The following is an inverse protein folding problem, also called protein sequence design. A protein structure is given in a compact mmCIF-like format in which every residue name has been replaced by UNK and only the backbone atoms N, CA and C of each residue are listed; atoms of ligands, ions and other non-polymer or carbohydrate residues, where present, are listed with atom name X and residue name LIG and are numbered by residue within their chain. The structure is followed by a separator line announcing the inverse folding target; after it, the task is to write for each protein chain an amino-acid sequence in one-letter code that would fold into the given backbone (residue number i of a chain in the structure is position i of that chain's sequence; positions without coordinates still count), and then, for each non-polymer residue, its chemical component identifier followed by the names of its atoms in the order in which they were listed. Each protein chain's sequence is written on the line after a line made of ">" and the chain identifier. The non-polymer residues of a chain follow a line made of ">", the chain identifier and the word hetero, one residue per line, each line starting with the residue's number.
data_IF_395374730938
#
_entry.id   IF_395374730938
#
_cell.length_a   1.000
_cell.length_b   1.000
_cell.length_c   1.000
_cell.angle_alpha   90.00
_cell.angle_beta   90.00
_cell.angle_gamma   90.00
#
_symmetry.space_group_name_H-M   'P 1'
#
loop_
_entity.id
_entity.type
_entity.pdbx_description
1 polymer ?
#
# COMPACT_ATOMS: atom_id res chain seq x y z
N UNK A 1 -24.47 -22.83 4.89
CA UNK A 1 -23.50 -23.40 6.19
C UNK A 1 -23.06 -22.20 6.69
N UNK A 2 -23.71 -21.36 7.94
CA UNK A 2 -23.33 -20.23 8.62
C UNK A 2 -22.45 -20.40 9.67
N UNK A 3 -21.57 -20.17 9.66
CA UNK A 3 -20.15 -20.64 10.49
C UNK A 3 -20.30 -19.27 11.16
N UNK A 4 -21.04 -18.73 12.78
CA UNK A 4 -20.35 -17.69 13.29
C UNK A 4 -19.21 -17.83 14.02
N UNK A 5 -18.29 -16.99 13.40
CA UNK A 5 -16.70 -17.14 14.79
C UNK A 5 -17.10 -16.25 15.88
N UNK A 6 -16.98 -16.98 16.85
CA UNK A 6 -17.40 -16.41 18.17
C UNK A 6 -16.13 -16.03 18.61
N UNK A 7 -15.75 -14.49 19.02
CA UNK A 7 -14.49 -13.95 19.57
C UNK A 7 -15.03 -14.14 21.17
N UNK A 8 -13.89 -14.46 22.17
CA UNK A 8 -14.20 -14.78 23.45
C UNK A 8 -13.72 -13.32 23.82
N UNK A 9 -14.79 -12.69 24.78
CA UNK A 9 -13.87 -10.80 25.38
C UNK A 9 -13.42 -11.70 26.23
N UNK A 10 -12.25 -11.38 26.17
CA UNK A 10 -10.93 -11.61 27.71
C UNK A 10 -10.74 -9.96 28.00
N UNK A 11 -11.03 -9.93 29.80
CA UNK A 11 -11.34 -8.87 30.13
C UNK A 11 -9.84 -8.59 31.01
N UNK A 12 -9.07 -7.89 30.10
CA UNK A 12 -7.57 -7.69 30.79
C UNK A 12 -7.49 -6.68 31.68
N UNK A 13 -6.70 -6.70 32.76
CA UNK A 13 -6.84 -5.68 33.72
C UNK A 13 -5.41 -4.49 33.10
N UNK A 14 -5.56 -3.35 33.48
CA UNK A 14 -4.59 -2.47 32.91
C UNK A 14 -3.20 -2.73 33.29
N UNK A 15 -2.25 -2.97 33.06
CA UNK A 15 -0.38 -2.68 32.78
C UNK A 15 -0.13 -2.42 31.76
N UNK A 16 -0.12 -0.96 30.64
CA UNK A 16 0.43 -1.18 29.61
C UNK A 16 1.30 0.57 29.50
N UNK A 17 2.17 0.58 29.89
CA UNK A 17 2.87 2.08 29.43
C UNK A 17 2.81 1.95 27.85
N UNK A 18 1.77 2.78 27.14
CA UNK A 18 2.30 3.32 25.54
C UNK A 18 3.83 3.67 25.26
N UNK A 19 3.84 3.07 24.22
CA UNK A 19 4.95 3.72 23.33
C UNK A 19 4.27 4.40 22.34
N UNK A 20 4.42 5.76 22.07
CA UNK A 20 4.03 7.18 20.83
C UNK A 20 4.39 6.15 19.47
N UNK A 21 3.56 5.94 18.57
CA UNK A 21 3.83 5.24 17.32
C UNK A 21 2.71 6.13 16.71
N UNK A 22 2.82 7.63 16.42
CA UNK A 22 2.53 7.87 15.18
C UNK A 22 3.03 7.92 13.79
N UNK A 23 2.72 8.67 12.83
CA UNK A 23 3.53 9.13 11.89
C UNK A 23 5.18 9.53 11.80
N UNK A 24 5.15 9.84 12.74
CA UNK A 24 6.69 9.49 13.14
C UNK A 24 7.71 8.26 13.14
N UNK A 25 7.31 7.53 12.98
CA UNK A 25 8.16 6.02 12.54
C UNK A 25 9.09 6.04 11.34
N UNK A 26 8.91 6.66 10.24
CA UNK A 26 9.61 7.44 9.11
C UNK A 26 10.49 8.10 9.65
N UNK A 27 11.01 9.15 11.26
CA UNK A 27 11.76 9.87 11.42
C UNK A 27 12.49 8.78 12.45
N UNK A 28 11.76 8.10 13.43
CA UNK A 28 12.61 7.75 14.56
C UNK A 28 13.69 6.32 14.10
N UNK A 29 13.20 5.57 13.15
CA UNK A 29 14.13 4.85 12.60
C UNK A 29 15.42 5.49 11.50
N UNK A 30 15.36 6.29 11.54
CA UNK A 30 16.72 7.39 11.21
C UNK A 30 17.26 8.35 12.36
N UNK A 31 17.07 8.00 13.44
CA UNK A 31 17.58 8.51 14.54
C UNK A 31 18.94 7.53 15.39
N UNK A 32 19.14 6.84 14.85
CA UNK A 32 20.59 6.62 15.17
C UNK A 32 22.12 7.21 14.24
N UNK A 33 22.54 8.09 15.06
CA UNK A 33 23.52 8.64 15.37
C UNK A 33 23.37 10.21 15.57
N UNK A 34 23.22 11.15 16.92
CA UNK A 34 23.27 12.24 16.47
C UNK A 34 24.63 12.10 16.97
N UNK A 35 25.47 12.59 15.86
CA UNK A 35 27.01 13.43 16.16
C UNK A 35 26.73 14.67 15.31
N UNK A 36 27.33 15.74 16.57
CA UNK A 36 27.62 17.43 16.28
C UNK A 36 27.14 17.58 14.98
N UNK A 37 26.44 18.65 14.96
CA UNK A 37 25.98 19.79 14.83
C UNK A 37 27.01 19.96 13.41
N UNK A 38 26.96 19.33 11.79
CA UNK A 38 27.60 19.31 11.11
C UNK A 38 26.50 20.03 9.93
N UNK A 39 26.66 21.48 9.82
CA UNK A 39 25.61 22.28 9.00
C UNK A 39 25.55 22.26 7.28
N UNK A 40 26.84 21.43 7.08
CA UNK A 40 27.30 21.04 5.36
C UNK A 40 26.32 20.64 4.59
N UNK A 41 25.16 20.95 3.89
CA UNK A 41 25.10 20.51 2.54
C UNK A 41 25.25 20.08 1.40
N UNK A 42 24.81 19.15 0.24
CA UNK A 42 23.99 18.78 0.43
C UNK A 42 24.32 17.61 1.81
N UNK A 43 23.29 16.88 2.20
CA UNK A 43 23.45 15.67 2.72
C UNK A 43 22.58 14.76 1.93
N UNK A 44 23.76 13.40 1.52
CA UNK A 44 22.90 12.80 0.53
C UNK A 44 22.66 11.07 1.40
N UNK A 45 21.30 10.59 1.62
CA UNK A 45 21.29 9.36 1.49
C UNK A 45 20.95 8.23 0.65
N UNK A 46 21.27 7.01 1.12
CA UNK A 46 21.19 5.71 -0.48
C UNK A 46 20.37 5.09 0.73
N UNK A 47 19.75 4.51 0.15
CA UNK A 47 19.09 2.88 0.91
C UNK A 47 18.66 1.99 -0.28
N UNK A 48 17.99 1.11 -0.33
CA UNK A 48 17.77 -0.28 -1.24
C UNK A 48 16.83 -0.94 -0.44
N UNK A 49 16.30 -1.86 -0.93
CA UNK A 49 15.22 -2.74 -0.82
C UNK A 49 15.87 -4.32 -2.20
N UNK A 50 16.11 -5.49 -1.78
CA UNK A 50 15.89 -6.71 -2.80
C UNK A 50 15.20 -7.49 -1.80
N UNK A 51 14.08 -7.98 -3.19
CA UNK A 51 13.02 -9.15 -3.00
C UNK A 51 12.58 -10.00 -3.54
N UNK A 52 13.15 -11.12 -3.41
CA UNK A 52 13.17 -11.79 -4.14
C UNK A 52 11.89 -13.25 -4.02
N UNK A 53 10.88 -13.68 -4.70
CA UNK A 53 9.92 -14.63 -4.31
C UNK A 53 10.33 -15.96 -5.56
N UNK A 54 9.57 -16.91 -4.22
CA UNK A 54 9.27 -18.45 -5.39
C UNK A 54 7.91 -18.66 -5.00
N UNK A 55 7.45 -18.97 -6.11
CA UNK A 55 5.70 -18.86 -6.46
C UNK A 55 5.09 -20.14 -6.62
N UNK A 56 4.28 -20.73 -6.12
CA UNK A 56 3.90 -22.24 -6.79
C UNK A 56 2.25 -22.16 -6.79
N UNK A 57 1.74 -22.46 -7.50
CA UNK A 57 0.36 -22.87 -7.64
C UNK A 57 -0.17 -23.77 -7.08
N UNK A 58 -1.15 -24.12 -6.31
CA UNK A 58 -2.02 -24.79 -5.92
C UNK A 58 -3.21 -25.24 -6.52
N UNK A 59 -3.54 -24.44 -7.79
CA UNK A 59 -4.88 -24.73 -8.29
C UNK A 59 -4.39 -25.11 -9.92
N UNK A 60 -5.19 -26.24 -10.07
CA UNK A 60 -4.75 -26.69 -11.28
C UNK A 60 -5.52 -26.23 -12.54
N UNK A 61 -4.69 -25.99 -13.61
CA UNK A 61 -4.56 -25.25 -14.83
C UNK A 61 -4.73 -23.47 -14.65
N UNK A 62 -4.28 -23.13 -13.01
CA UNK A 62 -4.03 -21.84 -13.19
C UNK A 62 -2.16 -21.53 -12.81
N UNK A 63 -2.09 -21.02 -13.44
CA UNK A 63 -0.64 -20.57 -13.78
C UNK A 63 -0.16 -19.13 -12.32
N UNK A 64 0.89 -19.19 -12.10
CA UNK A 64 1.45 -18.27 -11.18
C UNK A 64 0.89 -16.78 -11.07
N UNK A 65 0.62 -16.25 -12.28
CA UNK A 65 0.19 -14.98 -12.40
C UNK A 65 -1.32 -15.03 -12.07
N UNK A 66 -2.07 -15.95 -12.12
CA UNK A 66 -3.15 -16.51 -11.57
C UNK A 66 -4.44 -16.66 -12.88
N UNK A 67 -3.67 -16.73 -14.13
CA UNK A 67 -4.53 -16.84 -14.89
C UNK A 67 -4.72 -18.36 -15.50
N UNK A 68 -6.08 -18.68 -15.72
CA UNK A 68 -6.44 -20.22 -15.74
C UNK A 68 -6.24 -20.34 -17.18
N UNK A 69 -5.59 -21.84 -17.61
CA UNK A 69 -5.54 -22.14 -18.74
C UNK A 69 -6.10 -23.23 -19.12
N UNK A 70 -7.31 -23.49 -19.73
CA UNK A 70 -7.76 -24.82 -20.13
C UNK A 70 -7.50 -26.08 -20.65
N UNK A 71 -6.17 -25.65 -21.54
CA UNK A 71 -5.17 -26.48 -22.19
C UNK A 71 -3.80 -27.25 -20.89
N UNK A 72 -3.89 -26.60 -19.93
CA UNK A 72 -2.80 -26.75 -19.29
C UNK A 72 -1.63 -26.40 -19.20
N UNK A 73 -1.48 -25.41 -20.32
CA UNK A 73 -0.03 -24.83 -20.87
C UNK A 73 0.55 -24.02 -19.71
N UNK A 74 -0.36 -23.24 -18.44
CA UNK A 74 0.49 -22.51 -17.56
C UNK A 74 1.37 -22.95 -17.17
N UNK A 75 2.69 -21.91 -16.43
CA UNK A 75 3.81 -22.03 -15.46
C UNK A 75 2.98 -22.42 -14.18
N UNK A 76 3.20 -23.27 -13.44
CA UNK A 76 2.98 -23.60 -11.82
C UNK A 76 3.82 -23.18 -10.71
N UNK A 77 5.16 -23.20 -11.12
CA UNK A 77 6.37 -22.59 -10.45
C UNK A 77 6.97 -21.48 -10.74
N UNK A 78 7.56 -20.31 -10.16
CA UNK A 78 8.64 -19.72 -10.74
C UNK A 78 9.41 -18.90 -9.87
N UNK A 79 10.42 -18.32 -9.83
CA UNK A 79 10.90 -17.74 -9.23
C UNK A 79 11.52 -16.23 -9.84
N UNK A 80 11.55 -15.10 -8.78
CA UNK A 80 11.17 -13.90 -10.01
C UNK A 80 11.91 -13.03 -8.32
N UNK A 81 13.03 -11.87 -8.96
CA UNK A 81 13.07 -10.62 -8.30
C UNK A 81 11.16 -10.17 -8.42
N UNK A 82 11.39 -9.80 -7.40
CA UNK A 82 10.00 -8.91 -7.36
C UNK A 82 10.43 -7.27 -7.17
N UNK A 83 11.13 -6.61 -6.19
CA UNK A 83 11.76 -5.49 -6.29
C UNK A 83 13.33 -5.42 -6.15
N UNK A 84 13.89 -4.30 -6.94
CA UNK A 84 15.44 -3.99 -6.57
C UNK A 84 15.41 -2.37 -6.73
N UNK A 85 15.06 -1.88 -5.85
CA UNK A 85 14.64 -0.90 -5.67
C UNK A 85 15.95 0.21 -4.94
N UNK A 86 16.19 1.27 -5.57
CA UNK A 86 17.51 2.14 -5.15
C UNK A 86 16.72 3.61 -4.90
N UNK A 87 16.63 3.92 -3.56
CA UNK A 87 16.40 4.90 -3.49
C UNK A 87 17.37 6.11 -2.96
N UNK A 88 17.75 7.40 -3.92
CA UNK A 88 18.69 8.26 -3.46
C UNK A 88 17.53 9.60 -2.49
N UNK A 89 17.80 10.35 -1.12
CA UNK A 89 17.68 11.17 -1.40
C UNK A 89 18.45 12.64 -0.95
N UNK A 90 18.36 13.38 -1.26
CA UNK A 90 19.54 14.49 -1.50
C UNK A 90 18.76 15.95 -0.44
N UNK A 91 19.51 15.88 1.37
CA UNK A 91 18.73 17.03 1.56
C UNK A 91 19.41 18.53 1.23
N UNK A 92 18.83 18.82 0.50
CA UNK A 92 19.95 20.50 -0.48
C UNK A 92 20.46 21.85 0.73
N UNK A 93 18.94 21.53 1.26
CA UNK A 93 18.91 22.72 2.49
C UNK A 93 18.28 22.06 4.06
N UNK A 94 18.19 22.82 4.79
CA UNK A 94 17.66 22.25 5.82
C UNK A 94 15.86 21.87 5.91
N UNK A 95 15.39 23.06 4.31
CA UNK A 95 14.18 22.81 4.11
C UNK A 95 13.59 21.97 2.78
N UNK A 96 14.70 21.51 1.84
CA UNK A 96 14.60 21.78 0.77
C UNK A 96 15.19 19.97 0.56
N UNK A 97 14.71 18.94 0.04
CA UNK A 97 14.83 17.64 -0.29
C UNK A 97 14.59 17.33 -1.90
N UNK A 98 15.45 16.81 -2.25
CA UNK A 98 15.23 15.90 -3.75
C UNK A 98 15.09 14.31 -3.41
N UNK A 99 14.34 13.26 -4.21
CA UNK A 99 14.41 12.60 -4.02
C UNK A 99 14.08 11.38 -5.33
N UNK A 100 14.71 10.48 -5.56
CA UNK A 100 14.37 9.28 -6.79
C UNK A 100 14.98 8.25 -6.37
N UNK A 101 13.54 7.41 -6.73
CA UNK A 101 13.15 6.00 -6.46
C UNK A 101 13.05 5.37 -7.54
N UNK A 102 14.13 4.01 -8.22
CA UNK A 102 13.93 3.67 -9.44
C UNK A 102 14.03 1.96 -8.57
N UNK A 103 12.94 1.03 -9.42
CA UNK A 103 12.64 -0.45 -9.03
C UNK A 103 13.69 -0.67 -10.28
N UNK A 104 14.97 -1.44 -9.89
CA UNK A 104 15.18 -2.04 -11.75
C UNK A 104 14.57 -3.12 -11.59
N UNK A 105 13.93 -4.09 -11.11
CA UNK A 105 13.25 -5.30 -11.32
C UNK A 105 12.24 -4.88 -12.42
N UNK A 106 12.00 -3.59 -12.41
CA UNK A 106 10.99 -3.64 -13.36
C UNK A 106 11.44 -3.57 -15.17
N UNK A 107 13.24 -3.29 -14.78
CA UNK A 107 13.49 -3.40 -16.38
C UNK A 107 13.09 -4.76 -17.42
N UNK A 108 13.15 -5.97 -16.68
CA UNK A 108 12.99 -7.17 -17.60
C UNK A 108 11.24 -6.87 -18.35
N UNK A 109 10.72 -6.17 -17.91
CA UNK A 109 8.95 -5.55 -18.84
C UNK A 109 8.89 -4.57 -19.90
N UNK A 110 8.34 -3.38 -19.32
CA UNK A 110 8.26 -1.96 -19.71
C UNK A 110 8.54 -0.76 -19.00
N UNK A 111 10.23 -0.81 -19.10
CA UNK A 111 10.71 0.24 -18.44
C UNK A 111 10.34 1.62 -17.99
N UNK A 112 9.68 1.92 -20.04
CA UNK A 112 8.89 3.22 -19.94
C UNK A 112 7.91 3.81 -18.75
N UNK A 113 7.18 2.73 -18.26
CA UNK A 113 6.58 3.08 -17.36
C UNK A 113 6.71 2.75 -15.94
N UNK A 114 7.60 1.63 -15.90
CA UNK A 114 7.60 1.04 -14.73
C UNK A 114 8.98 1.61 -13.55
N UNK A 115 10.06 1.60 -14.26
CA UNK A 115 11.03 2.17 -13.17
C UNK A 115 11.24 3.14 -12.50
N UNK A 116 10.87 4.24 -12.71
CA UNK A 116 10.87 5.53 -12.16
C UNK A 116 9.96 5.46 -11.01
N UNK A 117 10.01 5.41 -9.77
CA UNK A 117 8.84 5.32 -9.04
C UNK A 117 8.57 6.65 -8.47
N UNK A 118 9.25 7.81 -7.46
CA UNK A 118 9.63 8.51 -7.50
C UNK A 118 10.56 9.53 -7.74
N UNK A 119 10.21 10.84 -8.33
CA UNK A 119 11.24 11.80 -8.76
C UNK A 119 10.47 12.95 -8.36
N UNK A 120 11.02 13.73 -7.08
CA UNK A 120 10.14 15.23 -6.73
C UNK A 120 11.18 15.89 -5.49
N UNK A 121 11.21 17.01 -5.85
CA UNK A 121 11.38 18.09 -5.15
C UNK A 121 10.31 18.69 -3.92
N UNK A 122 10.64 18.61 -2.58
CA UNK A 122 9.75 18.97 -1.56
C UNK A 122 10.74 19.78 -0.69
N UNK A 123 9.86 21.21 -0.28
CA UNK A 123 10.16 22.04 0.45
C UNK A 123 9.39 22.34 1.41
N UNK A 124 9.86 22.19 3.02
CA UNK A 124 9.24 22.42 4.11
C UNK A 124 9.51 23.51 4.81
N UNK A 125 8.27 24.15 4.57
CA UNK A 125 8.03 25.59 5.16
C UNK A 125 8.31 25.66 6.77
N UNK A 126 6.83 24.82 7.37
CA UNK A 126 7.00 24.77 8.63
C UNK A 126 6.58 23.17 8.86
N UNK A 127 6.36 22.32 9.80
CA UNK A 127 6.05 21.50 9.81
C UNK A 127 4.24 20.80 9.66
N UNK A 128 3.73 22.18 9.76
CA UNK A 128 2.62 22.43 9.23
C UNK A 128 1.95 22.59 7.64
N UNK A 129 3.19 22.76 7.05
CA UNK A 129 2.96 23.09 5.80
C UNK A 129 4.49 22.59 4.66
N UNK A 130 3.79 21.73 4.10
CA UNK A 130 5.16 21.26 3.30
C UNK A 130 4.65 20.99 1.47
N UNK A 131 5.62 21.82 0.47
CA UNK A 131 4.79 21.00 -1.03
C UNK A 131 6.30 20.31 -1.46
N UNK A 132 5.46 19.06 -2.15
CA UNK A 132 5.90 18.82 -3.05
C UNK A 132 5.84 18.69 -4.20
N UNK A 133 6.60 19.04 -5.06
CA UNK A 133 6.26 18.64 -7.02
C UNK A 133 6.88 17.78 -7.75
N UNK A 134 6.35 16.90 -8.64
CA UNK A 134 7.01 15.92 -9.25
C UNK A 134 6.40 14.92 -9.09
N UNK A 135 7.13 13.35 -9.25
CA UNK A 135 6.21 12.29 -9.21
C UNK A 135 6.43 11.88 -7.88
N UNK A 136 5.03 11.33 -6.83
CA UNK A 136 5.48 10.53 -5.82
C UNK A 136 3.97 10.16 -6.01
N UNK A 137 3.65 9.52 -4.48
CA UNK A 137 1.95 8.84 -4.70
C UNK A 137 1.54 9.47 -3.86
N UNK A 138 -0.11 10.15 -4.11
CA UNK A 138 -1.20 11.23 -3.69
C UNK A 138 -1.33 10.80 -2.35
N UNK A 139 -0.72 9.73 -1.25
CA UNK A 139 -1.64 9.84 -0.04
C UNK A 139 -3.12 9.50 0.41
N UNK A 140 -3.59 8.74 -1.10
CA UNK A 140 -5.17 8.48 -0.79
C UNK A 140 -4.73 6.86 -0.14
N UNK A 141 -5.05 6.87 0.77
CA UNK A 141 -5.53 5.46 1.85
C UNK A 141 -4.03 5.23 2.67
N UNK A 142 -3.90 4.34 3.35
CA UNK A 142 -3.15 3.79 4.37
C UNK A 142 -2.00 3.09 3.34
N UNK A 143 -1.98 2.70 2.54
CA UNK A 143 -0.84 2.14 2.47
C UNK A 143 0.07 3.03 1.38
N UNK A 144 -0.63 4.45 1.10
CA UNK A 144 0.24 5.02 0.32
C UNK A 144 1.23 6.08 1.29
N UNK A 145 1.37 5.75 2.72
CA UNK A 145 1.72 6.01 3.71
C UNK A 145 3.12 5.68 4.24
N UNK A 146 3.55 4.01 3.73
CA UNK A 146 4.37 3.40 3.61
C UNK A 146 4.88 2.60 3.00
N UNK A 147 6.31 2.55 2.63
CA UNK A 147 7.05 1.80 1.45
C UNK A 147 6.94 0.13 1.57
N UNK A 148 7.44 -0.18 0.63
CA UNK A 148 6.85 -2.07 0.50
C UNK A 148 6.97 -2.77 1.65
N UNK A 149 8.72 -2.28 2.00
CA UNK A 149 9.44 -2.88 2.36
C UNK A 149 9.16 -3.38 3.95
N UNK A 150 8.41 -2.64 4.74
CA UNK A 150 7.49 -2.36 5.50
C UNK A 150 5.76 -2.91 5.86
N UNK A 151 5.70 -3.35 4.69
CA UNK A 151 4.06 -3.96 4.58
C UNK A 151 4.19 -5.35 5.62
N UNK A 152 2.66 -5.46 6.02
CA UNK A 152 2.75 -6.41 7.19
C UNK A 152 1.94 -7.53 6.34
N UNK A 153 2.11 -7.59 5.22
CA UNK A 153 1.74 -8.57 4.39
C UNK A 153 2.63 -9.43 2.88
N UNK A 154 2.02 -10.12 2.00
CA UNK A 154 3.32 -10.44 1.40
C UNK A 154 3.18 -9.32 0.06
N UNK A 155 1.94 -8.95 -0.17
CA UNK A 155 1.78 -7.80 -1.49
C UNK A 155 0.92 -6.80 -0.83
N UNK A 156 1.33 -5.52 -1.85
CA UNK A 156 -0.35 -4.77 -1.63
C UNK A 156 -1.16 -4.97 -1.49
N UNK A 157 -2.60 -4.48 -1.06
CA UNK A 157 -3.93 -5.23 -1.68
C UNK A 157 -4.47 -4.59 -2.56
N UNK A 158 -5.61 -5.74 -3.02
CA UNK A 158 -6.41 -5.32 -4.50
C UNK A 158 -7.13 -4.35 -4.58
N UNK A 159 -7.32 -3.73 -3.48
CA UNK A 159 -8.11 -2.41 -4.04
C UNK A 159 -6.94 -1.25 -4.16
N UNK A 160 -5.81 -1.38 -3.19
CA UNK A 160 -4.38 -0.95 -3.94
C UNK A 160 -4.51 -0.72 -5.08
N UNK A 161 -4.16 -1.67 -5.72
CA UNK A 161 -3.71 -2.06 -6.73
C UNK A 161 -4.66 -1.69 -8.22
N UNK A 162 -6.38 -1.73 -7.72
CA UNK A 162 -6.95 -1.13 -8.81
C UNK A 162 -7.27 0.19 -8.53
N UNK A 163 -7.20 0.65 -7.71
CA UNK A 163 -7.34 2.59 -7.35
C UNK A 163 -6.25 3.01 -7.48
N UNK A 164 -4.71 1.79 -7.58
CA UNK A 164 -3.45 2.94 -8.50
C UNK A 164 -4.16 2.74 -9.98
N UNK A 165 -4.58 1.58 -10.89
CA UNK A 165 -5.02 1.73 -11.97
C UNK A 165 -5.92 2.88 -12.41
N UNK A 166 -6.66 3.44 -11.18
CA UNK A 166 -7.69 4.42 -11.51
C UNK A 166 -7.14 6.25 -10.97
N UNK A 167 -6.05 6.52 -11.17
CA UNK A 167 -4.96 6.97 -10.39
C UNK A 167 -5.35 7.99 -9.19
N UNK A 168 -6.06 7.39 -8.11
CA UNK A 168 -5.70 7.64 -7.06
C UNK A 168 -4.92 7.19 -6.00
N UNK A 169 -4.40 5.91 -6.57
CA UNK A 169 -3.25 5.11 -5.12
C UNK A 169 -1.78 5.31 -6.42
N UNK A 170 -1.08 4.44 -5.75
CA UNK A 170 0.31 4.71 -6.90
C UNK A 170 1.48 5.89 -7.13
N UNK A 171 2.00 6.16 -8.09
CA UNK A 171 2.92 6.94 -8.41
C UNK A 171 2.25 7.65 -9.34
N UNK A 172 2.08 9.47 -8.98
CA UNK A 172 1.38 9.85 -9.97
C UNK A 172 2.40 11.29 -10.04
N UNK A 173 2.31 12.04 -11.36
CA UNK A 173 2.69 13.35 -11.39
C UNK A 173 2.07 14.87 -11.19
N UNK A 174 2.37 15.50 -9.90
CA UNK A 174 1.81 16.87 -9.93
C UNK A 174 2.45 17.04 -8.71
N UNK A 175 1.44 18.61 -8.17
CA UNK A 175 1.74 18.63 -6.80
C UNK A 175 1.02 18.61 -5.53
N UNK A 176 1.50 18.35 -3.88
CA UNK A 176 0.57 18.38 -3.27
C UNK A 176 1.21 18.76 -1.88
N UNK A 177 0.29 19.45 -1.20
CA UNK A 177 1.07 20.12 0.02
C UNK A 177 0.63 19.31 1.31
N UNK A 178 1.35 18.62 2.16
CA UNK A 178 1.70 17.91 3.39
C UNK A 178 1.29 19.04 4.61
N UNK A 179 0.65 18.31 5.41
CA UNK A 179 1.16 19.03 6.79
C UNK A 179 0.88 18.25 7.81
N UNK A 180 1.13 18.60 9.57
CA UNK A 180 1.03 17.97 10.52
C UNK A 180 1.10 19.04 11.77
N UNK A 181 -0.31 19.12 12.50
CA UNK A 181 -0.43 20.05 13.76
C UNK A 181 -1.25 19.32 14.58
N UNK A 182 -1.61 19.59 15.83
CA UNK A 182 -3.03 18.94 17.00
C UNK A 182 -4.75 19.89 16.66
N UNK A 183 -5.33 19.43 17.02
CA UNK A 183 -6.48 19.57 16.86
C UNK A 183 -6.89 19.62 18.49
N UNK A 184 -6.56 21.19 19.71
CA UNK A 184 -6.43 20.67 20.90
C UNK A 184 -5.47 19.74 21.13
N UNK A 185 -5.46 18.78 21.96
CA UNK A 185 -4.45 17.52 22.01
C UNK A 185 -4.43 16.61 21.11
N UNK A 186 -5.41 16.27 20.30
CA UNK A 186 -5.56 15.35 18.89
C UNK A 186 -4.47 15.51 18.19
N UNK A 187 -3.43 14.76 17.63
CA UNK A 187 -2.53 14.68 16.44
C UNK A 187 -3.74 14.74 15.47
N UNK A 188 -3.03 15.24 14.48
CA UNK A 188 -4.01 15.80 13.31
C UNK A 188 -3.13 15.93 11.86
N UNK A 189 -3.39 15.22 10.64
CA UNK A 189 -2.49 15.47 9.55
C UNK A 189 -3.26 15.86 8.50
N UNK A 190 -2.75 16.15 6.98
CA UNK A 190 -3.56 16.48 6.57
C UNK A 190 -2.74 16.33 5.18
N UNK A 191 -2.90 15.82 3.95
CA UNK A 191 -2.19 15.52 2.37
C UNK A 191 -3.61 16.37 1.57
N UNK A 192 -3.18 17.30 0.74
CA UNK A 192 -3.91 17.79 -0.35
C UNK A 192 -3.18 17.29 -1.57
N UNK A 193 -3.42 16.50 -2.69
CA UNK A 193 -3.08 16.51 -3.50
C UNK A 193 -3.51 16.84 -5.36
N UNK A 194 -2.61 18.07 -6.24
CA UNK A 194 -3.44 17.29 -7.56
C UNK A 194 -2.55 16.71 -8.35
N UNK A 195 -2.68 15.96 -9.22
CA UNK A 195 -2.03 15.01 -10.24
C UNK A 195 -2.67 15.10 -11.44
N UNK A 196 -2.10 14.29 -12.27
CA UNK A 196 -2.61 14.05 -13.77
C UNK A 196 -3.57 13.35 -13.49
N UNK A 197 -3.35 11.57 -12.48
CA UNK A 197 -4.40 10.40 -12.58
C UNK A 197 -4.07 9.49 -13.82
N UNK A 198 -3.42 9.60 -14.89
CA UNK A 198 -2.68 9.02 -15.67
C UNK A 198 -2.00 7.76 -15.56
N UNK A 199 -1.26 8.10 -14.05
CA UNK A 199 -0.21 7.06 -13.54
C UNK A 199 1.18 7.74 -13.78
N UNK A 200 2.30 6.62 -13.24
CA UNK A 200 3.83 6.81 -13.12
C UNK A 200 4.40 7.00 -14.84
N UNK A 201 5.40 7.87 -14.86
CA UNK A 201 6.49 8.16 -15.82
C UNK A 201 5.64 8.66 -17.24
N UNK A 202 4.34 9.37 -17.10
CA UNK A 202 3.45 9.72 -18.40
C UNK A 202 4.13 10.63 -18.55
N UNK A 203 4.68 11.08 -19.96
CA UNK A 203 5.62 12.44 -20.24
C UNK A 203 4.66 13.67 -20.98
N UNK A 204 3.17 12.91 -20.97
CA UNK A 204 2.20 13.94 -21.45
C UNK A 204 0.81 13.65 -20.55
N UNK A 205 0.64 14.70 -20.17
CA UNK A 205 -1.69 14.44 -19.76
C UNK A 205 -1.94 13.73 -21.17
N UNK A 206 -2.96 12.52 -20.68
CA UNK A 206 -3.29 11.91 -22.11
C UNK A 206 -4.93 12.81 -22.11
N UNK A 207 -5.77 13.68 -21.30
CA UNK A 207 -6.91 14.36 -21.53
C UNK A 207 -7.14 15.26 -20.75
N UNK A 208 -6.06 16.23 -20.42
CA UNK A 208 -6.18 17.10 -19.38
C UNK A 208 -6.93 17.35 -18.08
N UNK A 209 -7.67 16.30 -18.06
CA UNK A 209 -8.24 15.99 -16.69
C UNK A 209 -7.00 15.74 -15.72
N UNK A 210 -7.66 16.22 -14.72
CA UNK A 210 -6.97 16.41 -13.47
C UNK A 210 -7.60 15.95 -12.11
N UNK A 211 -6.83 15.11 -11.41
CA UNK A 211 -6.97 14.00 -10.05
C UNK A 211 -7.17 15.11 -8.55
N UNK A 212 -7.71 15.54 -7.81
CA UNK A 212 -7.48 16.46 -6.68
C UNK A 212 -7.68 15.20 -5.63
N UNK A 213 -6.88 14.71 -4.80
CA UNK A 213 -7.22 14.30 -3.55
C UNK A 213 -7.08 14.63 -2.20
N UNK A 214 -7.57 14.39 -1.26
CA UNK A 214 -7.36 14.29 0.03
C UNK A 214 -7.16 13.33 0.77
N UNK A 215 -6.64 13.75 1.95
CA UNK A 215 -6.64 12.65 3.55
C UNK A 215 -6.49 13.30 4.34
N UNK A 216 -7.30 13.18 5.60
CA UNK A 216 -7.52 13.84 6.91
C UNK A 216 -7.03 12.88 7.94
N UNK A 217 -6.04 12.61 8.95
CA UNK A 217 -5.51 11.46 9.81
C UNK A 217 -5.92 12.47 11.11
N UNK A 218 -6.78 11.46 12.23
CA UNK A 218 -7.18 11.89 13.37
C UNK A 218 -6.26 10.90 14.26
N UNK A 219 -5.66 11.35 15.24
CA UNK A 219 -5.15 10.91 16.39
C UNK A 219 -6.04 10.21 17.27
N UNK A 220 -6.97 8.99 17.32
CA UNK A 220 -7.86 9.26 18.40
C UNK A 220 -7.02 8.35 19.60
N UNK A 221 -6.06 7.76 19.44
CA UNK A 221 -5.62 7.51 21.12
C UNK A 221 -4.25 7.06 20.71
N UNK A 222 -3.42 8.13 21.77
CA UNK A 222 -1.76 8.03 21.65
C UNK A 222 -1.80 6.74 22.16
N UNK A 223 -2.38 6.24 23.11
CA UNK A 223 -2.03 4.96 24.21
C UNK A 223 -2.33 3.49 23.05
N UNK A 224 -3.18 3.49 22.44
CA UNK A 224 -3.24 2.36 21.34
C UNK A 224 -2.70 2.39 19.81
N UNK A 225 -2.26 3.83 19.51
CA UNK A 225 -1.86 4.18 18.47
C UNK A 225 -2.99 3.99 17.16
N UNK A 226 -4.33 4.64 17.94
CA UNK A 226 -5.46 4.70 17.41
C UNK A 226 -5.38 5.61 16.29
N UNK A 227 -5.66 5.79 15.18
CA UNK A 227 -5.81 6.71 14.35
C UNK A 227 -6.91 6.36 13.08
N UNK A 228 -7.19 7.06 12.81
CA UNK A 228 -9.00 7.57 11.49
C UNK A 228 -8.25 8.46 10.29
N UNK A 229 -8.30 7.69 9.38
CA UNK A 229 -8.33 8.58 8.03
C UNK A 229 -9.44 8.09 7.14
N UNK A 230 -9.78 9.82 6.78
CA UNK A 230 -10.33 9.79 5.65
C UNK A 230 -10.22 10.54 4.73
N UNK A 231 -10.31 10.12 3.55
CA UNK A 231 -10.27 10.24 2.29
C UNK A 231 -11.32 10.43 0.83
N UNK A 232 -10.78 11.73 0.63
CA UNK A 232 -11.61 12.21 -0.43
C UNK A 232 -11.17 12.71 -1.97
N UNK A 233 -11.73 12.36 -3.18
CA UNK A 233 -11.15 12.63 -4.20
C UNK A 233 -12.86 13.30 -5.08
N UNK A 234 -12.06 14.08 -5.76
CA UNK A 234 -12.67 14.42 -7.55
C UNK A 234 -11.88 14.40 -8.25
N UNK A 235 -12.29 14.39 -9.66
CA UNK A 235 -11.05 14.72 -10.86
C UNK A 235 -12.28 14.59 -12.40
N UNK A 236 -11.76 14.62 -13.01
CA UNK A 236 -12.23 14.10 -14.65
C UNK A 236 -10.91 13.58 -15.78
N UNK A 237 -11.80 12.69 -15.90
CA UNK A 237 -11.16 11.55 -16.88
C UNK A 237 -12.06 11.69 -18.43
N UNK A 238 -11.22 12.04 -19.51
CA UNK A 238 -12.12 11.83 -20.77
C UNK A 238 -13.19 13.17 -20.89
N UNK A 239 -13.37 14.26 -20.27
CA UNK A 239 -14.15 15.42 -19.95
C UNK A 239 -15.08 14.92 -18.67
N UNK A 240 -15.28 13.47 -18.26
CA UNK A 240 -16.49 13.19 -17.17
C UNK A 240 -15.83 13.01 -16.05
N UNK A 241 -16.60 13.70 -15.30
CA UNK A 241 -16.66 14.03 -13.58
C UNK A 241 -16.55 12.28 -12.68
N UNK A 242 -14.92 12.20 -11.86
CA UNK A 242 -14.96 11.12 -11.76
C UNK A 242 -14.49 11.28 -9.81
N UNK A 243 -15.06 10.29 -8.88
CA UNK A 243 -15.10 10.52 -7.77
C UNK A 243 -14.35 9.36 -6.82
N UNK A 244 -13.85 8.96 -5.88
CA UNK A 244 -13.22 8.24 -5.14
C UNK A 244 -13.44 8.72 -3.65
N UNK A 245 -13.72 7.68 -2.74
CA UNK A 245 -13.95 8.24 -1.09
C UNK A 245 -12.98 6.90 -0.21
N UNK A 246 -12.88 7.06 0.88
CA UNK A 246 -12.02 5.97 1.83
C UNK A 246 -12.26 5.97 3.11
N UNK A 247 -12.06 5.21 3.77
CA UNK A 247 -11.77 5.70 5.39
C UNK A 247 -11.05 4.48 5.32
N UNK A 248 -10.49 4.82 6.86
CA UNK A 248 -9.28 3.79 7.52
C UNK A 248 -9.32 3.84 8.62
N UNK A 249 -8.48 2.75 9.58
CA UNK A 249 -8.78 2.47 10.79
C UNK A 249 -7.58 2.19 10.87
N UNK A 250 -6.41 2.35 11.61
CA UNK A 250 -5.42 2.28 12.27
C UNK A 250 -5.08 2.12 13.77
N UNK A 251 -4.39 0.86 14.16
CA UNK A 251 -4.08 0.66 15.64
C UNK A 251 -3.29 0.05 15.75
N UNK A 252 -2.33 0.29 16.77
CA UNK A 252 -0.89 -0.31 17.41
C UNK A 252 -0.69 -0.65 19.00
N UNK A 253 -0.77 -1.69 19.52
CA UNK A 253 -0.81 -2.15 20.61
C UNK A 253 0.14 -2.94 21.09
N UNK A 254 1.32 -2.58 22.06
CA UNK A 254 2.35 -3.42 22.61
C UNK A 254 1.90 -3.82 23.90
N UNK A 255 2.19 -5.34 24.47
CA UNK A 255 1.42 -6.04 25.61
C UNK A 255 2.54 -7.01 26.03
N UNK A 256 2.88 -6.75 27.00
CA UNK A 256 3.78 -7.56 27.44
C UNK A 256 4.98 -6.97 27.27
N UNK A 257 6.09 -7.98 27.45
CA UNK A 257 7.80 -7.06 26.93
C UNK A 257 7.76 -6.96 25.11
N UNK A 258 7.52 -7.88 24.75
CA UNK A 258 8.19 -8.43 23.24
C UNK A 258 6.63 -8.55 22.34
N UNK A 259 5.18 -8.31 22.65
CA UNK A 259 4.37 -8.73 22.21
C UNK A 259 3.86 -7.24 21.31
N UNK A 260 3.77 -7.16 19.98
CA UNK A 260 3.20 -6.10 19.81
C UNK A 260 1.88 -6.40 18.23
N UNK A 261 0.48 -6.11 18.65
CA UNK A 261 -0.56 -6.27 17.89
C UNK A 261 -0.62 -5.22 17.03
N UNK A 262 -0.40 -4.86 15.80
CA UNK A 262 -0.95 -3.92 14.63
C UNK A 262 -2.23 -4.64 13.90
N UNK A 263 -2.71 -3.65 13.05
CA UNK A 263 -3.91 -3.79 12.74
C UNK A 263 -4.23 -2.44 12.00
N UNK A 264 -4.81 -2.99 10.84
CA UNK A 264 -5.12 -2.01 9.54
C UNK A 264 -6.48 -2.70 9.41
N UNK A 265 -7.83 -1.48 9.30
CA UNK A 265 -8.97 -1.86 8.30
C UNK A 265 -8.80 -0.68 7.33
N UNK A 266 -9.51 -0.65 5.96
CA UNK A 266 -9.62 0.40 5.59
C UNK A 266 -10.66 0.07 4.08
N UNK A 267 -11.46 0.66 3.46
CA UNK A 267 -12.75 0.65 2.92
C UNK A 267 -12.40 1.80 1.90
N UNK A 268 -12.66 1.40 0.78
CA UNK A 268 -12.71 2.37 -0.56
C UNK A 268 -13.39 2.13 -1.99
N UNK A 269 -14.27 3.57 -2.40
CA UNK A 269 -14.99 3.29 -2.95
C UNK A 269 -14.91 4.41 -4.15
N UNK A 270 -14.57 4.01 -5.40
CA UNK A 270 -14.57 5.36 -6.34
C UNK A 270 -15.04 4.61 -7.89
N UNK A 271 -15.57 5.62 -9.13
CA UNK A 271 -15.72 5.29 -10.42
C UNK A 271 -14.87 4.22 -10.79
N UNK A 272 -14.96 3.83 -11.29
CA UNK A 272 -14.74 2.71 -11.84
C UNK A 272 -14.55 2.92 -14.43
N UNK A 273 -13.48 4.21 -13.83
CA UNK A 273 -13.48 4.85 -15.20
C UNK A 273 -12.77 3.45 -16.43
N UNK A 274 -12.03 2.70 -16.14
CA UNK A 274 -11.19 2.21 -16.44
C UNK A 274 -12.11 0.85 -17.49
N UNK A 275 -12.97 0.30 -16.40
CA UNK A 275 -14.06 -0.56 -16.95
C UNK A 275 -15.53 -0.11 -17.79
N UNK A 276 -15.56 1.50 -17.44
CA UNK A 276 -16.47 2.26 -18.19
C UNK A 276 -15.76 1.81 -19.78
N UNK A 277 -14.68 2.46 -20.11
CA UNK A 277 -13.32 3.59 -21.11
C UNK A 277 -13.37 1.64 -21.78
N UNK A 278 -13.06 0.77 -21.38
CA UNK A 278 -12.70 -0.83 -22.04
C UNK A 278 -13.74 -1.35 -22.41
N UNK A 279 -14.95 -0.45 -22.26
CA UNK A 279 -16.54 -1.50 -22.84
C UNK A 279 -16.67 -0.64 -24.77
N UNK A 280 -16.90 -1.61 -25.62
CA UNK A 280 -17.77 -1.12 -26.40
C UNK A 280 -18.31 0.31 -26.29
N UNK A 281 -18.59 1.07 -27.18
CA UNK A 281 -19.47 2.56 -26.84
C UNK A 281 -21.35 1.73 -26.93
N UNK A 282 -21.33 0.69 -27.61
CA UNK A 282 -23.02 -0.26 -27.87
C UNK A 282 -23.14 -0.51 -26.23
N UNK A 283 -21.76 -1.02 -26.07
CA UNK A 283 -22.05 -2.04 -24.50
C UNK A 283 -22.31 -1.62 -23.30
N UNK A 284 -21.94 0.06 -23.60
CA UNK A 284 -21.96 0.49 -21.98
C UNK A 284 -23.84 1.35 -22.27
N UNK A 285 -24.20 0.01 -21.59
CA UNK A 285 -25.85 0.24 -21.44
C UNK A 285 -26.22 0.94 -20.03
N UNK A 286 -25.09 1.65 -19.29
CA UNK A 286 -25.65 2.43 -17.85
C UNK A 286 -24.58 3.53 -18.07
N UNK A 287 -24.76 4.41 -16.81
CA UNK A 287 -23.84 5.79 -17.03
C UNK A 287 -22.58 5.32 -16.48
N UNK A 288 -21.40 6.30 -16.55
CA UNK A 288 -20.24 5.96 -15.76
C UNK A 288 -20.61 6.39 -14.59
N UNK A 289 -21.01 6.89 -13.75
CA UNK A 289 -21.52 6.75 -12.05
C UNK A 289 -22.44 5.27 -12.09
N UNK A 290 -22.55 5.02 -12.66
CA UNK A 290 -23.29 3.75 -11.88
C UNK A 290 -21.60 2.61 -12.16
N UNK A 291 -20.46 3.09 -12.73
CA UNK A 291 -19.69 1.83 -12.59
C UNK A 291 -18.48 1.72 -11.51
N UNK A 292 -19.21 1.71 -10.26
CA UNK A 292 -18.72 1.93 -8.66
C UNK A 292 -17.73 0.71 -8.56
N UNK A 293 -16.26 0.52 -8.43
CA UNK A 293 -15.52 -0.37 -7.63
C UNK A 293 -15.64 -0.11 -6.27
N UNK A 294 -15.66 -0.64 -5.41
CA UNK A 294 -15.50 -0.60 -4.14
C UNK A 294 -14.37 -1.80 -3.32
N UNK A 295 -13.82 -1.53 -2.55
CA UNK A 295 -13.14 -2.67 -1.72
C UNK A 295 -12.98 -2.27 0.08
N UNK A 296 -12.98 -3.35 0.55
CA UNK A 296 -12.45 -3.59 1.97
C UNK A 296 -11.57 -4.57 2.27
N UNK A 297 -10.16 -3.82 3.09
CA UNK A 297 -9.55 -4.63 3.72
C UNK A 297 -9.78 -5.21 5.44
N UNK A 298 -8.94 -6.24 5.58
CA UNK A 298 -8.71 -6.27 7.86
C UNK A 298 -7.36 -6.85 7.63
N UNK A 299 -6.65 -6.23 8.14
CA UNK A 299 -5.18 -6.94 8.26
C UNK A 299 -4.74 -6.61 9.79
N UNK A 300 -4.93 -7.57 10.47
CA UNK A 300 -4.02 -8.23 11.77
C UNK A 300 -2.49 -8.89 11.49
N UNK A 301 -1.56 -8.11 12.22
CA UNK A 301 0.19 -8.42 12.27
C UNK A 301 0.30 -8.83 13.66
N UNK A 302 0.49 -9.72 14.46
CA UNK A 302 1.25 -10.23 15.52
C UNK A 302 2.40 -10.29 15.42
N UNK A 303 3.25 -9.71 16.55
CA UNK A 303 4.71 -9.12 15.84
C UNK A 303 5.01 -9.98 17.28
N UNK A 304 5.78 -10.75 17.21
CA UNK A 304 6.58 -11.25 18.88
C UNK A 304 8.70 -11.02 18.78
N UNK A 305 9.06 -10.48 19.31
CA UNK A 305 10.53 -10.07 19.79
C UNK A 305 11.17 -11.01 20.35
N UNK A 306 11.93 -11.69 19.65
CA UNK A 306 13.16 -12.49 20.28
C UNK A 306 14.34 -11.60 19.74
N UNK A 307 15.16 -11.81 21.04
CA UNK A 307 16.69 -11.64 21.17
C UNK A 307 17.26 -12.96 20.62
N UNK A 308 17.37 -13.91 19.93
CA UNK A 308 18.17 -14.93 20.06
C UNK A 308 18.47 -14.98 18.86
N UNK A 309 20.08 -15.40 18.95
CA UNK A 309 21.21 -14.66 17.75
C UNK A 309 21.04 -13.57 16.88
N UNK A 310 20.57 -14.23 15.05
CA UNK A 310 20.43 -12.79 14.42
C UNK A 310 19.06 -12.81 14.10
N UNK A 311 18.17 -13.48 15.00
CA UNK A 311 16.78 -13.98 14.77
C UNK A 311 16.18 -12.67 15.73
N UNK A 312 15.19 -11.47 15.02
CA UNK A 312 15.08 -10.05 15.60
C UNK A 312 13.20 -10.53 16.36
N UNK A 313 12.64 -11.16 15.11
CA UNK A 313 11.26 -11.33 15.80
C UNK A 313 10.77 -12.56 14.85
N UNK A 314 8.92 -13.08 15.70
CA UNK A 314 8.33 -14.10 14.51
C UNK A 314 7.61 -12.76 14.14
N UNK A 315 6.75 -12.62 13.16
CA UNK A 315 5.49 -12.15 12.39
C UNK A 315 4.62 -13.49 12.23
N UNK A 316 3.11 -13.20 12.35
CA UNK A 316 2.30 -13.59 12.23
C UNK A 316 1.24 -12.79 11.87
N UNK A 317 0.53 -12.40 10.39
CA UNK A 317 -0.60 -11.85 9.58
C UNK A 317 -1.67 -12.99 9.02
N UNK A 318 -2.79 -12.71 8.89
CA UNK A 318 -4.11 -12.57 8.12
C UNK A 318 -4.59 -11.39 7.12
N UNK A 319 -4.33 -11.17 6.08
CA UNK A 319 -5.39 -10.25 5.70
C UNK A 319 -6.33 -10.46 4.96
N UNK A 320 -7.66 -10.32 5.40
CA UNK A 320 -8.60 -10.38 4.22
C UNK A 320 -8.93 -9.11 3.96
N UNK A 321 -9.12 -10.06 2.50
CA UNK A 321 -9.70 -8.66 1.74
C UNK A 321 -11.29 -8.82 0.85
N UNK A 322 -11.68 -7.93 0.64
CA UNK A 322 -13.10 -8.24 -0.55
C UNK A 322 -13.09 -6.56 -1.45
N UNK A 323 -13.15 -7.21 -2.97
CA UNK A 323 -13.14 -6.21 -3.92
C UNK A 323 -14.53 -6.67 -4.72
N UNK A 324 -14.88 -5.67 -5.44
CA UNK A 324 -15.69 -6.07 -5.94
C UNK A 324 -16.04 -4.77 -7.14
N UNK A 325 -15.37 -5.00 -8.66
CA UNK A 325 -14.88 -3.68 -9.59
C UNK A 325 -16.09 -3.38 -9.91
N UNK A 326 -17.15 -3.80 -9.96
CA UNK A 326 -18.66 -2.91 -10.24
C UNK A 326 -19.91 -3.19 -9.78
N UNK A 327 -19.92 -3.06 -8.35
CA UNK A 327 -20.60 -3.47 -7.22
C UNK A 327 -22.57 -3.23 -7.95
N UNK A 328 -22.99 -2.16 -8.68
CA UNK A 328 -23.81 -1.66 -8.66
C UNK A 328 -24.34 -2.77 -10.18
N UNK A 329 -23.15 -3.08 -11.26
CA UNK A 329 -23.83 -3.92 -12.11
C UNK A 329 -23.33 -5.32 -12.10
N UNK A 330 -23.49 -5.91 -10.81
CA UNK A 330 -23.28 -7.31 -10.76
C UNK A 330 -22.11 -7.86 -10.92
N UNK A 331 -20.90 -6.95 -10.97
CA UNK A 331 -19.59 -7.27 -11.23
C UNK A 331 -19.32 -8.79 -10.97
N UNK A 332 -17.96 -8.88 -10.89
CA UNK A 332 -17.30 -10.45 -10.52
C UNK A 332 -16.24 -9.90 -9.14
N UNK A 333 -17.26 -10.20 -7.73
CA UNK A 333 -16.15 -9.73 -6.44
C UNK A 333 -15.54 -10.69 -6.51
N UNK A 334 -14.28 -10.56 -5.98
CA UNK A 334 -13.51 -11.21 -4.99
C UNK A 334 -13.04 -11.32 -3.38
N UNK A 335 -13.30 -12.17 -3.03
CA UNK A 335 -12.44 -12.45 -2.67
C UNK A 335 -10.87 -12.89 -1.81
N UNK A 336 -10.08 -12.80 -0.73
CA UNK A 336 -8.39 -12.98 -1.26
C UNK A 336 -8.10 -12.93 0.58
N UNK A 337 -8.36 -14.29 0.63
CA UNK A 337 -7.51 -14.10 1.95
C UNK A 337 -5.36 -14.62 2.04
N UNK A 338 -4.93 -14.09 2.97
CA UNK A 338 -3.64 -14.15 2.60
C UNK A 338 -2.91 -13.94 4.08
N UNK A 339 -2.99 -15.37 4.81
CA UNK A 339 -2.37 -15.61 5.94
C UNK A 339 -0.90 -15.59 5.53
N UNK A 340 0.07 -14.98 6.47
CA UNK A 340 1.41 -15.12 6.32
C UNK A 340 2.30 -15.16 7.71
N UNK A 341 3.53 -16.14 8.12
CA UNK A 341 4.22 -16.31 9.03
C UNK A 341 6.02 -15.68 8.20
N UNK A 342 6.37 -15.14 9.35
CA UNK A 342 7.27 -14.13 8.94
C UNK A 342 8.46 -14.34 10.17
N UNK A 343 10.02 -14.41 9.62
CA UNK A 343 10.95 -14.36 10.35
C UNK A 343 11.74 -13.09 10.33
N UNK A 344 12.17 -12.25 10.98
CA UNK A 344 12.72 -11.26 10.89
C UNK A 344 14.52 -11.49 11.63
N UNK A 345 15.55 -11.27 10.88
CA UNK A 345 17.07 -11.42 10.97
C UNK A 345 17.56 -9.98 11.35
N UNK A 346 16.98 -9.06 10.34
CA UNK A 346 17.43 -7.81 11.33
C UNK A 346 16.42 -6.86 11.39
N UNK A 347 16.95 -6.13 12.57
CA UNK A 347 15.64 -5.53 13.07
C UNK A 347 15.02 -4.23 12.24
N UNK A 348 13.45 -3.61 11.81
CA UNK A 348 13.09 -2.83 11.61
C UNK A 348 12.88 -3.15 10.03
N UNK A 349 12.83 -4.86 9.74
CA UNK A 349 12.00 -5.35 8.62
C UNK A 349 13.55 -5.25 7.72
N UNK A 350 15.10 -5.30 8.54
CA UNK A 350 16.01 -4.97 7.28
C UNK A 350 16.35 -5.98 6.22
N UNK A 351 16.33 -7.80 6.98
CA UNK A 351 16.66 -8.66 6.38
C UNK A 351 15.21 -9.79 7.09
N UNK A 352 14.33 -10.52 6.36
CA UNK A 352 13.24 -11.41 6.56
C UNK A 352 13.19 -12.25 5.39
N UNK A 353 12.59 -13.09 5.85
CA UNK A 353 11.98 -14.81 5.59
C UNK A 353 10.28 -14.82 5.46
N UNK A 354 9.41 -14.54 4.70
CA UNK A 354 8.07 -14.93 4.72
C UNK A 354 7.27 -15.76 4.48
N UNK A 355 6.54 -16.73 5.05
CA UNK A 355 6.22 -17.75 4.23
C UNK A 355 4.55 -17.32 4.21
N UNK A 356 4.02 -17.58 3.35
CA UNK A 356 2.37 -17.31 3.15
C UNK A 356 1.44 -18.12 1.90
N UNK A 357 0.33 -17.86 1.82
CA UNK A 357 -0.50 -18.52 1.28
C UNK A 357 -1.60 -16.67 0.55
N UNK A 358 -1.84 -17.05 -0.75
CA UNK A 358 -2.66 -16.19 -1.42
C UNK A 358 -4.04 -16.71 -2.04
N UNK A 359 -5.24 -17.13 -1.28
CA UNK A 359 -6.23 -17.70 -1.54
C UNK A 359 -7.31 -16.81 -2.19
N UNK A 360 -7.04 -17.06 -3.56
CA UNK A 360 -8.57 -16.42 -4.04
C UNK A 360 -9.46 -17.22 -4.47
N UNK A 361 -10.94 -16.16 -4.11
CA UNK A 361 -12.43 -16.87 -4.41
C UNK A 361 -13.08 -15.47 -5.49
N UNK A 362 -13.12 -15.99 -6.32
CA UNK A 362 -14.06 -15.01 -7.11
C UNK A 362 -15.51 -15.38 -6.88
N UNK A 363 -16.70 -14.88 -7.42
CA UNK A 363 -17.79 -15.04 -7.15
C UNK A 363 -18.80 -15.61 -8.60
N UNK A 364 -17.92 -16.07 -9.62
CA UNK A 364 -18.00 -16.54 -10.91
C UNK A 364 -16.50 -16.90 -11.17
N UNK A 365 -16.05 -17.81 -11.92
CA UNK A 365 -15.03 -18.46 -12.60
C UNK A 365 -15.49 -18.22 -13.62
N UNK A 366 -14.53 -17.76 -14.15
CA UNK A 366 -14.21 -17.70 -15.94
C UNK A 366 -13.02 -17.88 -16.23
N UNK A 367 -13.20 -19.21 -17.07
CA UNK A 367 -11.87 -19.85 -17.93
C UNK A 367 -11.17 -19.00 -18.86
N UNK A 368 -9.99 -19.25 -19.28
CA UNK A 368 -8.96 -18.76 -19.86
C UNK A 368 -8.92 -16.74 -19.41
N UNK A 369 -9.15 -16.69 -18.26
CA UNK A 369 -8.69 -15.01 -17.21
C UNK A 369 -8.36 -15.75 -16.24
N UNK A 370 -8.47 -14.31 -15.96
CA UNK A 370 -7.21 -14.00 -13.88
C UNK A 370 -8.88 -14.21 -13.08
N UNK A 371 -9.76 -13.98 -13.68
CA UNK A 371 -11.29 -14.43 -13.05
C UNK A 371 -11.52 -15.68 -12.52
N UNK A 372 -10.45 -16.40 -12.03
CA UNK A 372 -10.78 -17.83 -11.11
C UNK A 372 -10.15 -17.59 -10.29
N UNK A 373 -10.88 -18.77 -9.55
CA UNK A 373 -10.15 -19.22 -8.21
C UNK A 373 -8.66 -19.86 -7.85
N UNK A 374 -8.08 -19.15 -6.83
CA UNK A 374 -6.85 -19.66 -7.10
C UNK A 374 -5.62 -19.89 -5.82
N UNK A 375 -4.96 -20.73 -5.54
CA UNK A 375 -4.51 -20.88 -3.97
C UNK A 375 -3.02 -20.73 -4.57
N UNK A 376 -1.56 -19.94 -4.15
CA UNK A 376 -0.38 -19.53 -4.37
C UNK A 376 0.04 -19.73 -3.10
N UNK A 377 1.34 -20.66 -3.19
CA UNK A 377 2.10 -20.42 -2.03
C UNK A 377 3.33 -19.52 -2.61
N UNK A 378 4.07 -19.19 -1.57
CA UNK A 378 4.69 -17.79 -1.85
C UNK A 378 6.24 -17.63 0.00
N UNK A 379 7.25 -18.20 -0.97
CA UNK A 379 7.98 -18.10 -0.23
C UNK A 379 8.59 -16.37 -0.18
N UNK A 380 9.05 -15.72 0.22
CA UNK A 380 9.47 -14.68 -0.10
C UNK A 380 10.93 -14.20 0.60
N UNK A 381 12.12 -13.43 0.24
CA UNK A 381 13.06 -13.30 0.85
C UNK A 381 13.43 -11.83 0.64
N UNK A 382 13.96 -11.09 1.49
CA UNK A 382 14.04 -9.26 2.06
C UNK A 382 14.98 -9.19 2.35
N UNK A 383 15.69 -8.37 1.82
CA UNK A 383 16.90 -7.34 2.42
C UNK A 383 16.87 -5.97 2.00
N UNK A 384 17.26 -5.17 2.96
CA UNK A 384 17.39 -3.73 2.94
C UNK A 384 18.92 -3.44 3.34
N UNK A 385 19.19 -1.96 2.42
CA UNK A 385 20.70 -1.63 2.64
C UNK A 385 20.65 -0.60 2.79
#
# INVERSE_FOLDING_TARGET
>A
LHIFIFVPCFLLHPLLKGQEIGASQQSKADSIQQTKDDTTYPKLQVKGLFQARYLVSGTKNVDVNGLHHSDGSGTDNNFMVKYMRVQMRAQISKRTEVAVLANLADFKSDPKTKVLENAYLKYTFSPKLAITVGQFRPWFGIEETYPIDIIKSLDWSNQYLEFGKLGWASFQIGVAATGETTLGEMPFSYSLSVVNGNGKNQVVDNDNGKQYATRLVFGLSKKYGVNLGLNGGIGEVMKKQVHALGVDLTGNVSFGRRWNLDMQLEAKQAINHNLYYSLEESARTSKLSDYLVRGIYFLPNLRYEVNYFNLSAFELSCRYEYIDPNYKLNANARQTYTPMFGLEFLKNYGARIQLGLQLDRYKKQTENTSEFNKNLFIVQVQSRF
#
